data_IF_897392416562
#
_entry.id   IF_897392416562
#
_cell.length_a   1.000
_cell.length_b   1.000
_cell.length_c   1.000
_cell.angle_alpha   90.00
_cell.angle_beta   90.00
_cell.angle_gamma   90.00
#
_symmetry.space_group_name_H-M   'P 1'
#
loop_
_entity.id
_entity.type
_entity.pdbx_description
1 polymer ?
#
# COMPACT_ATOMS: atom_id res chain seq x y z
N UNK A 1 15.78 11.83 -4.65
CA UNK A 1 15.78 11.80 -3.26
C UNK A 1 14.81 10.70 -3.71
N UNK A 2 14.33 9.81 -2.67
CA UNK A 2 13.62 8.62 -1.87
C UNK A 2 12.10 9.33 -1.40
N UNK A 3 11.42 9.69 -2.24
CA UNK A 3 9.66 10.30 -0.74
C UNK A 3 9.65 9.70 0.15
N UNK A 4 10.07 8.63 -0.28
CA UNK A 4 9.95 7.59 1.41
C UNK A 4 10.89 7.62 2.54
N UNK A 5 11.95 8.33 1.83
CA UNK A 5 13.07 8.74 3.02
C UNK A 5 12.31 9.58 3.62
N UNK A 6 11.58 10.72 3.62
CA UNK A 6 10.70 12.05 3.96
C UNK A 6 9.92 11.57 4.90
N UNK A 7 9.17 10.45 4.33
CA UNK A 7 7.86 9.81 5.64
C UNK A 7 7.92 8.86 5.85
N UNK A 8 8.33 8.05 6.75
CA UNK A 8 9.37 6.92 7.13
C UNK A 8 7.87 6.05 7.62
N UNK A 9 6.96 5.85 7.01
CA UNK A 9 5.69 4.62 7.02
C UNK A 9 5.73 3.80 7.39
N UNK A 10 5.21 3.17 8.83
CA UNK A 10 5.61 2.02 9.40
C UNK A 10 5.19 0.95 8.72
N UNK A 11 5.79 -0.21 8.69
CA UNK A 11 5.29 -1.33 7.94
C UNK A 11 4.14 -1.58 8.53
N UNK A 12 3.03 -1.77 7.45
CA UNK A 12 2.05 -2.73 7.22
C UNK A 12 1.90 -4.45 7.44
N UNK A 13 3.37 -4.97 6.61
CA UNK A 13 3.38 -6.16 6.99
C UNK A 13 3.86 -6.54 8.13
N UNK A 14 3.57 -7.54 8.53
CA UNK A 14 4.44 -8.02 10.02
C UNK A 14 5.51 -9.25 9.32
N UNK A 15 6.79 -9.43 9.86
CA UNK A 15 7.55 -10.14 9.59
C UNK A 15 7.33 -11.54 9.53
N UNK A 16 6.27 -11.88 10.43
CA UNK A 16 5.71 -13.24 10.05
C UNK A 16 4.82 -13.33 9.01
N UNK A 17 4.29 -12.34 8.55
CA UNK A 17 3.41 -12.24 7.34
C UNK A 17 4.57 -11.98 5.80
N UNK A 18 5.30 -11.72 6.30
CA UNK A 18 6.49 -11.44 5.12
C UNK A 18 6.90 -13.13 5.33
N UNK A 19 7.14 -13.63 5.83
CA UNK A 19 7.92 -14.85 5.77
C UNK A 19 6.86 -16.24 5.58
N UNK A 20 5.61 -16.25 5.83
CA UNK A 20 4.38 -16.61 5.28
C UNK A 20 4.20 -17.01 4.06
N UNK A 21 4.61 -15.59 3.59
CA UNK A 21 4.05 -15.38 2.66
C UNK A 21 4.87 -15.17 1.51
N UNK A 22 6.46 -15.18 1.63
CA UNK A 22 7.46 -15.12 0.76
C UNK A 22 7.49 -15.77 -0.42
N UNK A 23 6.99 -17.43 -0.66
CA UNK A 23 7.11 -17.83 -1.75
C UNK A 23 6.31 -17.08 -2.73
N UNK A 24 5.50 -16.36 -2.50
CA UNK A 24 4.56 -15.65 -3.68
C UNK A 24 5.00 -14.50 -4.22
N UNK A 25 6.00 -14.34 -3.48
CA UNK A 25 7.34 -12.69 -3.85
C UNK A 25 7.77 -13.05 -4.88
N UNK A 26 7.13 -13.69 -6.31
CA UNK A 26 8.41 -14.14 -7.39
C UNK A 26 7.92 -12.85 -8.17
N UNK A 27 8.74 -12.79 -9.09
CA UNK A 27 9.01 -11.47 -9.97
C UNK A 27 8.29 -12.75 -11.35
N UNK A 28 7.53 -11.76 -12.67
CA UNK A 28 6.96 -12.62 -13.87
C UNK A 28 7.79 -13.22 -14.70
N UNK A 29 9.19 -13.14 -14.16
CA UNK A 29 10.52 -14.34 -14.68
C UNK A 29 10.23 -15.31 -13.64
N UNK A 30 9.85 -15.53 -12.36
CA UNK A 30 10.00 -16.50 -11.77
C UNK A 30 10.84 -16.65 -10.84
N UNK A 31 11.45 -15.56 -10.82
CA UNK A 31 12.88 -15.33 -9.82
C UNK A 31 12.12 -14.76 -8.55
N UNK A 32 12.35 -15.13 -7.09
CA UNK A 32 12.27 -14.90 -5.99
C UNK A 32 12.47 -13.03 -6.01
N UNK A 33 11.48 -12.17 -5.58
CA UNK A 33 12.31 -10.85 -5.26
C UNK A 33 12.77 -10.75 -4.32
N UNK A 34 14.26 -11.11 -4.06
CA UNK A 34 14.88 -11.05 -2.30
C UNK A 34 15.42 -9.91 -2.00
N UNK A 35 15.31 -8.41 -2.96
CA UNK A 35 15.97 -7.49 -2.73
C UNK A 35 14.83 -6.35 -2.52
N UNK A 36 15.02 -5.92 -1.01
CA UNK A 36 14.02 -4.53 -0.69
C UNK A 36 14.70 -3.70 -1.38
N UNK A 37 15.68 -3.67 -1.92
CA UNK A 37 16.68 -2.40 -2.47
C UNK A 37 15.91 -1.17 -3.50
N UNK A 38 15.48 -1.65 -4.31
CA UNK A 38 14.70 -1.30 -5.91
C UNK A 38 13.39 -1.32 -5.40
N UNK A 39 13.15 -0.45 -5.32
CA UNK A 39 11.80 0.25 -6.23
C UNK A 39 10.39 -0.40 -6.70
N UNK A 40 10.23 -1.68 -6.54
CA UNK A 40 9.31 -3.00 -6.65
C UNK A 40 8.22 -2.95 -6.13
N UNK A 41 7.04 -3.00 -6.52
CA UNK A 41 5.63 -3.57 -5.59
C UNK A 41 5.96 -4.60 -5.58
N UNK A 42 5.62 -5.22 -4.37
CA UNK A 42 5.61 -6.87 -4.14
C UNK A 42 4.37 -7.33 -4.75
N UNK A 43 5.10 -8.80 -5.42
CA UNK A 43 3.90 -8.76 -6.36
C UNK A 43 2.50 -9.16 -6.02
N UNK A 44 1.74 -9.23 -6.94
CA UNK A 44 0.02 -9.54 -6.53
C UNK A 44 -0.22 -10.33 -5.65
N UNK A 45 0.85 -11.49 -6.57
CA UNK A 45 0.25 -12.74 -5.41
C UNK A 45 0.73 -13.06 -3.60
N UNK A 46 2.16 -12.15 -3.45
CA UNK A 46 2.33 -11.90 -2.49
C UNK A 46 1.45 -11.31 -1.53
N UNK A 47 0.82 -9.75 -2.03
CA UNK A 47 -0.42 -9.31 -1.45
C UNK A 47 -1.49 -10.00 -1.48
N UNK A 48 -2.05 -10.70 -2.02
CA UNK A 48 -3.16 -11.51 -2.20
C UNK A 48 -2.90 -12.83 -1.01
N UNK A 49 -1.69 -13.80 -0.80
CA UNK A 49 -1.51 -14.54 0.79
C UNK A 49 -1.83 -13.23 1.78
N UNK A 50 -0.82 -12.28 1.82
CA UNK A 50 -1.09 -11.16 2.79
C UNK A 50 -2.52 -10.94 3.32
N UNK A 51 -3.35 -10.59 2.54
CA UNK A 51 -4.74 -10.08 2.99
C UNK A 51 -5.46 -11.44 2.87
N UNK A 52 -5.00 -12.79 2.73
CA UNK A 52 -5.95 -13.80 2.79
C UNK A 52 -5.42 -14.43 4.41
N UNK A 53 -4.14 -14.60 4.57
CA UNK A 53 -3.92 -14.83 5.94
C UNK A 53 -4.56 -13.40 7.10
N UNK A 54 -4.49 -12.66 6.61
CA UNK A 54 -5.09 -11.49 8.08
C UNK A 54 -6.67 -11.91 7.66
N UNK A 55 -7.23 -12.45 6.98
CA UNK A 55 -9.64 -12.58 6.70
C UNK A 55 -9.79 -11.41 5.88
N UNK A 56 -8.73 -10.56 5.44
CA UNK A 56 -9.37 -9.00 4.77
C UNK A 56 -9.78 -9.37 3.20
N UNK A 57 -9.38 -10.69 2.87
CA UNK A 57 -10.10 -11.09 1.28
C UNK A 57 -10.53 -12.30 1.15
N UNK A 58 -11.87 -12.32 1.02
CA UNK A 58 -12.73 -13.77 0.72
C UNK A 58 -13.84 -13.66 -0.28
N UNK A 59 -13.77 -14.51 -1.68
CA UNK A 59 -15.31 -14.38 -2.33
C UNK A 59 -14.53 -13.33 -3.43
N UNK A 60 -13.30 -13.22 -3.64
CA UNK A 60 -13.14 -12.08 -4.84
C UNK A 60 -12.96 -10.83 -4.24
N UNK A 61 -13.24 -10.67 -2.82
CA UNK A 61 -13.65 -9.31 -2.59
C UNK A 61 -13.12 -8.53 -1.14
N UNK A 62 -12.09 -7.83 -1.69
CA UNK A 62 -11.87 -7.20 -0.32
C UNK A 62 -12.79 -5.67 0.92
N UNK A 63 -13.15 -6.92 2.26
CA UNK A 63 -13.48 -6.03 3.23
C UNK A 63 -12.60 -5.20 3.97
N UNK A 64 -12.74 -3.74 3.82
CA UNK A 64 -12.32 -2.69 4.31
C UNK A 64 -12.67 -2.21 5.57
N UNK A 65 -13.30 -3.43 6.13
CA UNK A 65 -14.27 -2.79 8.10
C UNK A 65 -12.92 -4.15 8.58
N UNK A 66 -12.72 -5.15 7.37
CA UNK A 66 -11.69 -6.05 7.95
C UNK A 66 -10.07 -5.13 8.48
N UNK A 67 -10.04 -4.73 7.00
CA UNK A 67 -8.76 -3.73 7.01
C UNK A 67 -8.86 -3.15 8.11
N UNK A 68 -9.72 -2.07 8.59
CA UNK A 68 -9.46 -1.37 9.59
C UNK A 68 -9.53 -1.86 10.93
N UNK A 69 -10.19 -2.57 11.41
CA UNK A 69 -9.75 -3.49 12.43
C UNK A 69 -8.32 -4.11 12.77
N UNK A 70 -7.65 -4.65 11.61
CA UNK A 70 -6.31 -4.94 11.43
C UNK A 70 -5.19 -3.87 11.82
N UNK A 71 -5.36 -2.55 11.11
CA UNK A 71 -4.43 -1.07 11.25
C UNK A 71 -5.14 -0.57 12.89
N UNK A 72 -5.90 -1.19 13.31
CA UNK A 72 -6.20 -0.36 14.72
C UNK A 72 -5.36 -1.75 15.64
N UNK A 73 -5.41 -2.87 15.66
CA UNK A 73 -4.37 -3.49 16.31
C UNK A 73 -3.02 -3.72 15.65
N UNK A 74 -2.40 -2.74 14.67
CA UNK A 74 -1.21 -2.88 14.22
C UNK A 74 -0.67 -1.66 14.59
N UNK A 75 -1.54 -0.87 14.86
CA UNK A 75 -1.24 1.01 15.15
C UNK A 75 -1.98 1.13 16.06
N UNK A 76 -2.17 0.42 17.33
CA UNK A 76 -2.71 0.69 18.49
C UNK A 76 -2.03 1.46 19.65
N UNK A 77 -0.66 1.91 19.45
CA UNK A 77 0.12 2.96 19.99
C UNK A 77 0.22 4.32 19.26
N UNK A 78 -0.31 4.08 18.21
CA UNK A 78 0.49 5.64 17.24
C UNK A 78 -1.62 5.60 16.31
N UNK A 79 -2.15 6.52 17.38
CA UNK A 79 -4.00 7.19 16.42
C UNK A 79 -3.49 7.94 15.69
N UNK A 80 -2.21 8.56 14.99
CA UNK A 80 -1.52 10.01 14.12
C UNK A 80 -1.92 8.53 12.59
N UNK A 81 -1.24 7.84 12.86
CA UNK A 81 -1.03 6.51 11.65
C UNK A 81 -2.33 5.88 11.60
N UNK A 82 -3.36 5.23 13.06
CA UNK A 82 -4.25 5.00 12.55
C UNK A 82 -5.17 5.45 11.87
N UNK A 83 -5.12 6.99 11.48
CA UNK A 83 -6.38 7.42 11.31
C UNK A 83 -5.84 7.61 9.95
N UNK A 84 -4.48 8.09 9.56
CA UNK A 84 -3.97 8.20 8.47
C UNK A 84 -4.50 7.18 7.36
N UNK A 85 -3.90 5.88 7.83
CA UNK A 85 -4.02 4.40 7.40
C UNK A 85 -5.29 4.28 6.96
N UNK A 86 -6.31 4.10 8.09
CA UNK A 86 -7.77 4.17 8.00
C UNK A 86 -8.88 5.24 6.79
N UNK A 87 -8.01 6.21 7.40
CA UNK A 87 -8.87 7.33 5.52
C UNK A 87 -8.34 6.99 4.39
N UNK A 88 -7.02 6.85 4.01
CA UNK A 88 -6.37 5.91 2.71
C UNK A 88 -6.84 4.90 2.48
N UNK A 89 -7.57 3.88 3.31
CA UNK A 89 -7.93 2.70 3.00
C UNK A 89 -9.18 2.88 2.90
N UNK A 90 -10.06 3.75 3.32
CA UNK A 90 -11.52 4.13 2.80
C UNK A 90 -11.40 5.22 1.36
N UNK A 91 -10.39 6.31 1.13
CA UNK A 91 -10.25 6.77 0.04
C UNK A 91 -9.89 5.89 -0.98
N UNK A 92 -9.20 5.04 -0.46
CA UNK A 92 -8.76 3.95 -1.84
C UNK A 92 -9.40 2.49 -2.42
N UNK A 93 -10.34 2.17 -0.91
CA UNK A 93 -11.24 1.31 -0.98
C UNK A 93 -12.65 1.61 -1.98
N UNK A 94 -12.82 2.92 -2.20
CA UNK A 94 -14.15 3.75 -2.69
C UNK A 94 -13.40 3.54 -4.71
N UNK A 95 -12.48 3.89 -5.11
CA UNK A 95 -11.86 3.53 -6.18
C UNK A 95 -11.74 1.82 -6.85
N UNK A 96 -11.80 1.03 -5.71
CA UNK A 96 -11.93 0.00 -5.96
C UNK A 96 -12.59 -0.96 -7.21
N UNK A 97 -13.92 -0.09 -7.61
CA UNK A 97 -14.79 -0.51 -8.42
C UNK A 97 -14.31 0.27 -9.86
N UNK A 98 -14.27 1.74 -9.88
CA UNK A 98 -13.20 2.18 -10.86
C UNK A 98 -12.04 1.43 -12.12
N UNK A 99 -11.22 1.20 -10.55
CA UNK A 99 -10.47 0.48 -11.08
C UNK A 99 -10.40 -1.12 -11.61
N UNK A 100 -11.05 -1.85 -11.37
CA UNK A 100 -12.04 -3.10 -11.76
C UNK A 100 -12.38 -2.80 -13.03
N UNK A 101 -13.21 -1.82 -13.34
CA UNK A 101 -13.81 -1.50 -14.54
C UNK A 101 -13.03 -0.92 -15.64
N UNK A 102 -11.84 -0.38 -15.40
CA UNK A 102 -10.68 0.03 -16.29
C UNK A 102 -9.73 -0.99 -16.61
N UNK A 103 -9.74 -2.03 -15.59
CA UNK A 103 -8.73 -3.28 -15.83
C UNK A 103 -9.78 -4.41 -16.81
N UNK A 104 -10.89 -4.54 -16.66
CA UNK A 104 -11.52 -5.97 -16.80
C UNK A 104 -11.12 -6.84 -16.11
N UNK A 105 -11.64 -7.97 -16.87
CA UNK A 105 -11.83 -9.22 -16.09
C UNK A 105 -10.35 -9.90 -16.47
N UNK A 106 -9.36 -9.61 -15.72
CA UNK A 106 -8.00 -10.45 -15.87
C UNK A 106 -7.93 -11.62 -15.33
N UNK A 107 -8.09 -13.01 -16.09
CA UNK A 107 -8.04 -14.25 -15.05
C UNK A 107 -6.55 -13.85 -14.43
N UNK A 108 -6.43 -13.48 -13.60
CA UNK A 108 -5.22 -13.80 -12.95
C UNK A 108 -4.88 -14.48 -11.46
N UNK A 109 -4.10 -15.47 -11.38
CA UNK A 109 -4.21 -16.37 -10.43
C UNK A 109 -4.20 -15.48 -9.24
N UNK A 110 -4.07 -14.25 -9.32
CA UNK A 110 -3.55 -13.47 -7.92
C UNK A 110 -4.00 -11.92 -8.51
N UNK A 111 -5.41 -11.68 -7.51
CA UNK A 111 -6.18 -10.62 -7.39
C UNK A 111 -5.06 -9.05 -7.69
N UNK A 112 -5.30 -8.75 -8.82
CA UNK A 112 -4.71 -7.85 -8.61
C UNK A 112 -5.49 -5.85 -8.43
N UNK A 113 -6.93 -6.26 -7.46
CA UNK A 113 -7.27 -5.43 -6.98
C UNK A 113 -6.30 -5.04 -5.37
N UNK A 114 -6.05 -6.25 -4.49
CA UNK A 114 -5.17 -6.29 -3.65
C UNK A 114 -4.13 -5.47 -3.64
N UNK A 115 -3.15 -5.46 -4.84
CA UNK A 115 -2.16 -4.89 -5.09
C UNK A 115 -2.40 -3.53 -5.28
N UNK A 116 -3.63 -2.97 -6.38
CA UNK A 116 -3.79 -1.65 -6.23
C UNK A 116 -4.13 -1.35 -4.91
N UNK A 117 -5.00 -1.86 -4.47
CA UNK A 117 -5.33 -1.03 -2.83
C UNK A 117 -4.23 -0.76 -1.81
N UNK A 118 -2.89 -1.71 -2.16
CA UNK A 118 -1.95 -1.03 -0.95
C UNK A 118 -1.15 -0.20 -1.67
N UNK A 119 -1.06 0.27 -3.09
CA UNK A 119 0.12 0.98 -4.04
C UNK A 119 -0.95 2.60 -3.51
N UNK A 120 -2.19 2.50 -3.82
CA UNK A 120 -3.19 3.39 -3.37
C UNK A 120 -3.51 4.32 -2.15
N UNK A 121 -2.96 3.05 -1.10
CA UNK A 121 -3.14 3.50 0.76
C UNK A 121 -1.93 3.89 0.96
N UNK A 122 -0.72 3.21 0.17
CA UNK A 122 0.56 4.00 0.90
C UNK A 122 0.99 5.48 -0.24
N UNK A 123 0.55 5.98 -1.12
CA UNK A 123 0.07 6.63 -2.03
C UNK A 123 -0.62 7.82 -1.26
N UNK A 124 -1.51 7.59 -0.77
CA UNK A 124 -2.62 8.65 0.01
C UNK A 124 -1.84 9.00 1.21
N UNK A 125 -1.34 8.00 2.07
CA UNK A 125 -0.32 8.13 3.23
C UNK A 125 0.72 8.98 3.21
N UNK A 126 1.67 8.80 1.85
CA UNK A 126 2.64 9.48 1.72
C UNK A 126 2.26 11.05 1.24
N UNK A 127 1.13 11.33 0.46
CA UNK A 127 0.80 12.55 0.33
C UNK A 127 -0.25 13.44 1.45
N UNK A 128 -0.83 12.61 2.63
CA UNK A 128 -1.12 13.46 3.65
C UNK A 128 -0.48 13.22 5.25
N UNK A 129 0.86 12.91 4.50
CA UNK A 129 2.25 12.21 5.35
C UNK A 129 1.93 13.71 6.44
N UNK A 130 1.99 13.01 8.05
CA UNK A 130 1.65 14.21 9.08
C UNK A 130 3.06 14.71 9.42
N UNK A 131 3.15 16.05 9.61
CA UNK A 131 4.14 16.88 9.97
C UNK A 131 5.56 16.93 10.66
N UNK A 132 4.62 15.65 11.50
CA UNK A 132 5.31 15.23 13.34
C UNK A 132 6.75 14.17 12.43
N UNK A 133 5.66 13.46 11.48
CA UNK A 133 6.71 12.31 10.86
C UNK A 133 7.80 12.80 9.93
N UNK A 134 6.89 14.08 8.76
CA UNK A 134 7.90 14.40 7.82
C UNK A 134 9.28 14.61 8.22
N UNK A 135 10.00 14.33 7.20
CA UNK A 135 11.77 14.52 7.57
C UNK A 135 11.60 16.64 7.11
N UNK A 136 12.21 17.17 8.01
CA UNK A 136 12.46 18.38 7.69
C UNK A 136 13.99 19.45 7.08
N UNK A 137 14.19 18.34 5.90
CA UNK A 137 15.28 18.67 5.31
C UNK A 137 14.92 19.17 4.33
N UNK A 138 15.66 20.31 3.34
CA UNK A 138 15.22 21.05 2.61
C UNK A 138 14.75 19.94 1.43
N UNK A 139 15.35 19.01 0.81
CA UNK A 139 15.38 18.08 0.03
C UNK A 139 13.72 17.93 0.29
N UNK A 140 13.38 16.96 1.24
CA UNK A 140 12.04 16.74 1.85
C UNK A 140 10.63 17.42 1.01
N UNK A 141 10.93 19.29 2.17
CA UNK A 141 10.31 20.00 1.63
C UNK A 141 9.81 20.28 0.15
N UNK A 142 11.28 20.54 -0.75
CA UNK A 142 10.56 21.00 -1.51
C UNK A 142 10.27 19.62 -2.67
N UNK A 143 10.45 17.85 -2.48
CA UNK A 143 9.61 17.04 -2.66
C UNK A 143 8.60 17.32 -2.65
N UNK A 144 7.76 17.50 -1.49
CA UNK A 144 6.50 17.54 -1.11
C UNK A 144 5.89 18.66 -1.90
N UNK A 145 6.38 20.26 -1.80
CA UNK A 145 5.74 20.91 -2.36
C UNK A 145 6.10 20.76 -3.99
N UNK A 146 6.61 20.03 -4.61
CA UNK A 146 6.44 19.66 -6.12
C UNK A 146 5.43 18.54 -6.07
N UNK A 147 5.31 17.63 -5.14
CA UNK A 147 4.27 16.52 -5.74
C UNK A 147 3.14 17.13 -5.10
N UNK A 148 2.74 17.97 -4.01
CA UNK A 148 1.29 18.90 -3.53
C UNK A 148 1.33 19.68 -5.24
N UNK A 149 1.88 20.29 -5.84
CA UNK A 149 1.67 21.39 -6.76
C UNK A 149 1.89 20.49 -8.44
N UNK A 150 1.93 19.06 -8.56
CA UNK A 150 1.93 18.29 -9.79
C UNK A 150 0.41 18.02 -9.86
N UNK A 151 -0.23 19.64 -10.58
CA UNK A 151 -0.91 18.42 -11.35
C UNK A 151 -1.01 17.36 -12.21
N UNK A 152 -1.11 16.38 -12.39
CA UNK A 152 -0.65 15.82 -13.90
C UNK A 152 -1.75 15.91 -14.71
N UNK A 153 -0.39 15.93 -15.61
CA UNK A 153 -0.51 16.25 -16.69
C UNK A 153 -1.18 15.43 -17.40
N UNK A 154 -2.39 15.63 -17.91
CA UNK A 154 -3.36 14.72 -18.66
C UNK A 154 -2.50 14.52 -20.14
N UNK A 155 -1.61 13.83 -20.57
CA UNK A 155 -1.19 13.59 -21.48
C UNK A 155 -2.66 11.84 -21.98
#
# INVERSE_FOLDING_TARGET
MNPRTCCPLPEFISDDLKQKCMEYNVAPNGELIVDNTRLHQPSPCFISCVFNKIGVYENQKVYIDKLKDYVQVKFKDDSEMQNLAIDSFTTCGSKISEFKDMKGDFPSLCAWTQAFLVVCVYNEMLKNCPATLWSNTQDCNDAREYFANCKHSKK
#
